data_IF_075135320663
#
_entry.id   IF_075135320663
#
_cell.length_a   1.000
_cell.length_b   1.000
_cell.length_c   1.000
_cell.angle_alpha   90.00
_cell.angle_beta   90.00
_cell.angle_gamma   90.00
#
_symmetry.space_group_name_H-M   'P 1'
#
loop_
_entity.id
_entity.type
_entity.pdbx_description
1 polymer ?
#
# COMPACT_ATOMS: atom_id res chain seq x y z
N UNK A 1 -38.16 6.12 48.86
CA UNK A 1 -36.77 4.73 48.07
C UNK A 1 -37.06 5.31 46.22
N UNK A 2 -38.46 5.50 46.07
CA UNK A 2 -38.24 5.56 44.76
C UNK A 2 -38.29 7.33 44.20
N UNK A 3 -38.49 8.12 44.74
CA UNK A 3 -38.10 9.49 44.40
C UNK A 3 -36.18 10.15 44.50
N UNK A 4 -35.49 9.09 45.26
CA UNK A 4 -34.15 9.93 45.57
C UNK A 4 -33.63 8.78 44.27
N UNK A 5 -34.44 7.57 43.80
CA UNK A 5 -33.80 6.93 42.29
C UNK A 5 -33.93 7.30 41.54
N UNK A 6 -35.10 8.34 40.81
CA UNK A 6 -35.52 9.24 40.16
C UNK A 6 -34.78 10.63 40.11
N UNK A 7 -34.13 11.30 41.21
CA UNK A 7 -33.60 12.35 41.17
C UNK A 7 -32.14 12.04 40.45
N UNK A 8 -31.57 10.74 41.06
CA UNK A 8 -30.31 10.49 40.58
C UNK A 8 -29.96 9.98 39.25
N UNK A 9 -30.97 9.50 38.61
CA UNK A 9 -31.44 9.20 36.91
C UNK A 9 -31.29 10.38 36.04
N UNK A 10 -32.30 11.57 36.78
CA UNK A 10 -31.86 12.67 35.89
C UNK A 10 -30.67 13.18 36.58
N UNK A 11 -29.96 13.35 37.46
CA UNK A 11 -28.76 13.65 37.51
C UNK A 11 -27.50 13.22 36.69
N UNK A 12 -27.80 11.71 36.42
CA UNK A 12 -26.89 11.03 35.73
C UNK A 12 -26.98 11.75 34.01
N UNK A 13 -28.63 11.87 34.09
CA UNK A 13 -28.63 11.94 32.42
C UNK A 13 -27.68 12.93 32.10
N UNK A 14 -28.36 13.91 32.55
CA UNK A 14 -27.63 16.13 32.45
C UNK A 14 -26.43 15.70 32.86
N UNK A 15 -25.64 14.53 33.55
CA UNK A 15 -24.14 14.73 33.63
C UNK A 15 -23.94 14.25 32.40
N UNK A 16 -24.37 13.22 31.87
CA UNK A 16 -24.27 12.65 30.28
C UNK A 16 -24.56 13.67 29.55
N UNK A 17 -25.30 14.36 29.73
CA UNK A 17 -25.40 15.37 28.31
C UNK A 17 -24.08 16.45 27.96
N UNK A 18 -23.87 16.72 29.72
CA UNK A 18 -22.97 17.93 29.91
C UNK A 18 -21.27 17.15 29.31
N UNK A 19 -21.25 15.94 29.55
CA UNK A 19 -20.08 15.17 29.18
C UNK A 19 -19.80 15.41 27.60
N UNK A 20 -21.22 15.37 26.66
CA UNK A 20 -21.18 15.08 25.45
C UNK A 20 -20.91 16.35 24.36
N UNK A 21 -21.15 17.36 25.56
CA UNK A 21 -20.27 19.02 25.26
C UNK A 21 -19.60 18.67 24.90
N UNK A 22 -18.26 18.08 25.50
CA UNK A 22 -16.88 18.50 25.63
C UNK A 22 -16.16 16.78 24.76
N UNK A 23 -15.77 17.27 23.37
CA UNK A 23 -15.13 16.34 22.81
C UNK A 23 -13.42 16.34 23.12
N UNK A 24 -12.80 15.25 23.28
CA UNK A 24 -11.58 14.57 23.88
C UNK A 24 -11.10 13.77 22.57
N UNK A 25 -9.69 14.06 22.78
CA UNK A 25 -8.95 13.24 21.72
C UNK A 25 -9.27 11.61 22.40
N UNK A 26 -9.31 10.44 21.49
CA UNK A 26 -9.45 9.38 22.19
C UNK A 26 -8.03 8.59 22.04
N UNK A 27 -6.92 9.15 21.52
CA UNK A 27 -5.41 8.38 22.05
C UNK A 27 -4.57 9.78 21.88
N UNK A 28 -3.62 9.83 22.93
CA UNK A 28 -2.58 10.40 21.92
C UNK A 28 -2.32 10.81 20.59
N UNK A 29 -2.27 11.67 20.23
CA UNK A 29 -2.13 12.60 18.45
C UNK A 29 -1.92 13.63 18.77
N UNK A 30 -0.79 13.95 17.16
CA UNK A 30 -1.19 15.36 16.84
C UNK A 30 -1.49 15.88 15.97
N UNK A 31 -2.41 16.92 16.05
CA UNK A 31 -2.98 17.76 15.59
C UNK A 31 -2.89 18.31 14.13
N UNK A 32 -3.22 17.86 13.12
CA UNK A 32 -2.74 17.99 11.96
C UNK A 32 -3.18 19.13 10.91
N UNK A 33 -4.49 19.31 11.27
CA UNK A 33 -5.54 20.00 10.65
C UNK A 33 -6.63 20.51 11.45
N UNK A 34 -7.19 21.78 11.88
CA UNK A 34 -7.93 22.45 12.07
C UNK A 34 -9.09 23.16 11.52
N UNK A 35 -10.14 22.35 11.15
CA UNK A 35 -11.21 22.86 10.28
C UNK A 35 -12.78 23.78 10.35
N UNK A 36 -12.67 23.89 11.91
CA UNK A 36 -13.19 24.98 12.69
C UNK A 36 -12.64 25.76 13.29
N UNK A 37 -14.00 27.08 13.04
CA UNK A 37 -13.69 28.45 13.89
C UNK A 37 -14.04 28.34 15.31
N UNK A 38 -13.61 29.56 16.47
CA UNK A 38 -14.35 29.80 17.02
C UNK A 38 -15.91 30.34 17.28
N UNK A 39 -16.64 29.93 18.06
CA UNK A 39 -17.86 30.10 17.64
C UNK A 39 -18.85 29.89 15.97
N UNK A 40 -18.22 29.25 15.35
CA UNK A 40 -18.37 28.17 13.94
C UNK A 40 -19.48 26.96 14.65
N UNK A 41 -21.00 26.67 14.04
CA UNK A 41 -21.20 25.93 14.32
C UNK A 41 -20.89 24.52 13.61
N UNK A 42 -20.98 23.79 14.55
CA UNK A 42 -19.96 22.18 14.69
C UNK A 42 -21.29 20.89 13.85
N UNK A 43 -20.80 21.15 12.96
CA UNK A 43 -22.13 20.05 11.91
C UNK A 43 -21.75 18.53 12.48
N UNK A 44 -22.93 17.71 12.68
CA UNK A 44 -22.86 16.15 13.14
C UNK A 44 -22.02 15.50 11.77
N UNK A 45 -22.41 15.96 10.95
CA UNK A 45 -22.27 14.95 9.61
C UNK A 45 -21.43 15.61 8.49
N UNK A 46 -20.79 16.61 8.56
CA UNK A 46 -20.05 17.40 8.16
C UNK A 46 -19.01 16.41 7.12
N UNK A 47 -18.82 16.69 6.32
CA UNK A 47 -17.73 15.78 5.26
C UNK A 47 -16.60 15.76 5.22
N UNK A 48 -16.05 16.94 5.84
CA UNK A 48 -14.70 16.87 5.82
C UNK A 48 -14.29 17.24 7.68
N UNK A 49 -13.60 16.64 8.06
CA UNK A 49 -13.15 16.74 9.75
C UNK A 49 -13.39 17.89 10.25
N UNK A 50 -13.97 18.16 10.92
CA UNK A 50 -13.31 19.57 11.99
C UNK A 50 -12.46 19.60 12.50
N UNK A 51 -11.56 18.31 12.98
CA UNK A 51 -10.12 18.35 13.10
C UNK A 51 -9.92 16.83 12.57
N UNK A 52 -8.52 16.57 12.10
CA UNK A 52 -7.84 15.60 12.32
C UNK A 52 -6.67 15.29 12.87
N UNK A 53 -6.63 14.66 13.64
CA UNK A 53 -5.71 13.85 14.82
C UNK A 53 -4.61 12.68 13.69
N UNK A 54 -3.59 12.55 13.90
CA UNK A 54 -2.97 11.54 13.55
C UNK A 54 -1.40 11.26 14.64
N UNK A 55 -0.90 9.96 14.45
CA UNK A 55 0.03 10.01 15.51
C UNK A 55 1.33 10.18 14.07
N UNK A 56 2.41 10.89 14.74
CA UNK A 56 3.63 10.97 13.59
C UNK A 56 4.93 10.65 14.07
N UNK A 57 4.70 9.98 15.22
CA UNK A 57 6.43 9.08 15.80
C UNK A 57 6.27 8.02 14.20
N UNK A 58 4.96 7.30 14.53
CA UNK A 58 5.32 5.99 13.01
C UNK A 58 4.76 6.50 12.27
N UNK A 59 5.47 6.84 11.03
CA UNK A 59 5.38 6.45 9.82
C UNK A 59 5.28 5.57 8.64
N UNK A 60 3.92 5.99 7.90
CA UNK A 60 3.55 4.68 7.14
C UNK A 60 3.37 4.83 6.04
N UNK A 61 4.31 4.80 4.82
CA UNK A 61 3.86 4.53 3.40
C UNK A 61 2.37 3.50 2.98
N UNK A 62 1.87 3.74 2.14
CA UNK A 62 0.80 3.26 1.26
C UNK A 62 1.31 3.21 0.33
N UNK A 63 1.60 1.70 -0.17
CA UNK A 63 1.74 1.39 -1.82
C UNK A 63 0.39 0.95 -2.18
N UNK A 64 0.07 1.48 -3.05
CA UNK A 64 -0.82 0.72 -4.13
C UNK A 64 -0.58 0.32 -5.67
N UNK A 65 -0.43 -1.02 -5.47
CA UNK A 65 -0.03 -2.27 -6.51
C UNK A 65 -0.89 -2.77 -7.23
N UNK A 66 -1.33 -2.17 -8.40
CA UNK A 66 -2.19 -3.06 -9.48
C UNK A 66 -2.40 -4.48 -9.53
N UNK A 67 -4.08 -4.44 -10.01
CA UNK A 67 -4.21 -5.85 -9.38
C UNK A 67 -3.20 -6.80 -10.46
N UNK A 68 -3.35 -7.01 -11.52
CA UNK A 68 -2.71 -7.43 -12.36
C UNK A 68 -1.09 -7.84 -11.73
N UNK A 69 -0.47 -7.29 -10.88
CA UNK A 69 0.97 -7.30 -10.28
C UNK A 69 0.59 -7.79 -8.78
N UNK A 70 -0.20 -7.78 -8.74
CA UNK A 70 -0.74 -8.03 -7.02
C UNK A 70 0.00 -9.79 -6.89
N UNK A 71 -0.81 -10.69 -7.41
CA UNK A 71 0.28 -11.99 -7.28
C UNK A 71 1.95 -12.23 -7.03
N UNK A 72 2.54 -10.97 -7.86
CA UNK A 72 3.50 -10.95 -7.76
C UNK A 72 4.55 -10.37 -6.60
N UNK A 73 3.92 -10.16 -5.37
CA UNK A 73 4.27 -9.31 -3.98
C UNK A 73 4.15 -10.23 -3.41
N UNK A 74 5.55 -10.63 -2.40
CA UNK A 74 5.75 -11.43 -1.34
C UNK A 74 5.48 -10.74 -0.53
N UNK A 75 5.28 -11.37 0.67
CA UNK A 75 4.60 -11.00 1.67
C UNK A 75 6.38 -10.66 2.42
N UNK A 76 7.13 -9.22 3.11
CA UNK A 76 7.93 -9.13 3.65
C UNK A 76 9.37 -8.61 2.50
N UNK A 77 8.49 -8.74 1.20
CA UNK A 77 9.60 -8.14 0.51
C UNK A 77 10.63 -6.76 0.52
N UNK A 78 11.47 -6.55 0.62
CA UNK A 78 12.75 -5.36 0.81
C UNK A 78 11.75 -4.45 0.02
N UNK A 79 11.25 -2.81 0.46
CA UNK A 79 10.91 -1.64 -0.16
C UNK A 79 11.82 -0.64 -0.27
N UNK A 80 11.96 0.19 -0.88
CA UNK A 80 12.23 1.43 -1.20
C UNK A 80 11.78 2.81 -1.82
N UNK A 81 10.85 4.12 -1.26
CA UNK A 81 10.51 4.84 -1.22
C UNK A 81 11.32 6.19 -1.81
N UNK A 82 10.87 7.03 -2.89
CA UNK A 82 11.36 8.17 -3.08
C UNK A 82 10.52 9.60 -3.44
N UNK A 83 10.58 10.33 -2.77
CA UNK A 83 9.66 11.18 -2.81
C UNK A 83 9.22 11.36 -4.36
N UNK A 84 7.94 11.72 -4.92
CA UNK A 84 7.40 12.29 -5.93
C UNK A 84 7.97 13.01 -6.61
N UNK A 85 8.98 13.54 -7.84
CA UNK A 85 9.43 14.09 -8.45
C UNK A 85 10.97 13.80 -7.94
N UNK A 86 11.73 13.57 -6.93
CA UNK A 86 12.75 13.57 -6.77
C UNK A 86 13.64 11.99 -6.09
N UNK A 87 14.48 11.46 -6.76
CA UNK A 87 14.91 10.55 -6.89
C UNK A 87 16.29 10.43 -6.11
N UNK A 88 16.87 11.61 -5.53
CA UNK A 88 18.43 11.63 -5.53
C UNK A 88 18.21 10.82 -3.43
N UNK A 89 16.88 10.78 -2.94
CA UNK A 89 16.87 10.83 -1.31
C UNK A 89 16.07 9.37 -1.72
N UNK A 90 16.84 8.07 -1.28
CA UNK A 90 15.67 6.99 -0.99
C UNK A 90 15.90 6.70 0.33
N UNK A 91 14.11 6.48 1.09
CA UNK A 91 13.61 5.95 2.49
C UNK A 91 13.78 4.61 2.32
N UNK A 92 14.54 4.07 3.12
CA UNK A 92 14.24 2.65 3.34
C UNK A 92 12.91 1.88 3.94
N UNK A 93 12.47 1.64 3.04
CA UNK A 93 11.29 0.31 3.61
C UNK A 93 11.43 -0.68 4.82
N UNK A 94 10.56 -1.06 5.73
CA UNK A 94 10.33 -2.08 6.44
C UNK A 94 8.92 -2.80 6.45
N UNK A 95 8.67 -3.63 6.05
CA UNK A 95 7.59 -3.92 5.47
C UNK A 95 6.31 -4.32 6.99
N UNK A 96 5.52 -3.99 6.87
CA UNK A 96 4.52 -3.91 7.82
C UNK A 96 3.21 -4.99 7.59
N UNK A 97 2.40 -5.02 6.29
CA UNK A 97 1.28 -5.77 6.11
C UNK A 97 0.72 -5.97 4.55
N UNK A 98 0.27 -6.72 4.43
CA UNK A 98 -0.70 -6.32 2.83
C UNK A 98 -1.84 -6.55 3.43
N UNK A 99 -2.70 -5.45 3.27
CA UNK A 99 -4.53 -5.63 3.54
C UNK A 99 -4.79 -6.30 2.01
N UNK A 100 -5.21 -7.57 2.81
CA UNK A 100 -5.62 -8.81 2.39
C UNK A 100 -7.23 -8.46 1.17
N UNK A 101 -7.62 -7.40 0.89
CA UNK A 101 -9.05 -6.76 -0.12
C UNK A 101 -8.16 -5.78 -0.83
N UNK A 102 -9.03 -6.07 -2.39
CA UNK A 102 -8.09 -5.13 -3.43
C UNK A 102 -9.54 -4.11 -3.28
N UNK A 103 -9.08 -2.87 -3.64
CA UNK A 103 -9.89 -1.74 -3.87
C UNK A 103 -9.44 -1.05 -4.50
N UNK A 104 -10.93 -0.31 -5.16
CA UNK A 104 -10.65 0.63 -6.53
C UNK A 104 -9.68 1.29 -5.96
N UNK A 105 -9.22 1.92 -7.17
CA UNK A 105 -7.33 3.19 -7.55
C UNK A 105 -8.37 4.39 -7.19
N UNK A 106 -8.16 4.80 -6.20
CA UNK A 106 -8.82 6.34 -5.96
C UNK A 106 -7.76 6.99 -6.44
N UNK A 107 -8.22 8.19 -7.64
CA UNK A 107 -7.25 9.07 -8.00
C UNK A 107 -7.29 10.45 -7.01
N UNK A 108 -5.88 10.56 -6.07
CA UNK A 108 -5.32 11.52 -5.48
C UNK A 108 -5.69 12.66 -5.99
N UNK A 109 -5.69 13.31 -7.52
CA UNK A 109 -5.53 13.91 -8.34
C UNK A 109 -7.00 14.79 -8.49
N UNK A 110 -7.94 14.63 -8.04
CA UNK A 110 -9.17 14.82 -7.97
C UNK A 110 -10.24 15.72 -8.86
N UNK A 111 -9.63 14.73 -10.41
CA UNK A 111 -10.74 14.44 -11.35
C UNK A 111 -11.19 13.16 -11.26
N UNK A 112 -12.47 13.55 -11.17
CA UNK A 112 -13.87 12.62 -11.16
C UNK A 112 -14.63 12.36 -12.33
N UNK A 113 -14.07 11.48 -13.44
CA UNK A 113 -14.65 11.00 -14.53
C UNK A 113 -14.31 9.90 -15.29
N UNK A 114 -13.40 9.33 -15.27
CA UNK A 114 -12.82 7.96 -16.01
C UNK A 114 -12.78 6.67 -15.27
N UNK A 115 -13.65 5.98 -15.37
CA UNK A 115 -14.47 4.66 -15.27
C UNK A 115 -13.11 3.82 -15.84
N UNK A 116 -11.72 3.61 -15.47
CA UNK A 116 -10.56 2.72 -15.70
C UNK A 116 -10.76 1.72 -14.33
N UNK A 117 -11.52 0.78 -14.84
CA UNK A 117 -11.52 -0.28 -13.73
C UNK A 117 -10.10 -0.44 -13.44
N UNK A 118 -9.46 0.08 -12.48
CA UNK A 118 -7.91 0.11 -12.24
C UNK A 118 -8.25 -0.12 -10.51
N UNK A 119 -7.94 -1.53 -10.28
CA UNK A 119 -8.16 -2.50 -8.84
C UNK A 119 -6.55 -2.12 -8.38
N UNK A 120 -6.77 -2.01 -7.12
CA UNK A 120 -5.38 -2.35 -6.24
C UNK A 120 -5.10 -3.16 -4.96
N UNK A 121 -4.23 -3.54 -4.75
CA UNK A 121 -3.60 -4.33 -3.64
C UNK A 121 -3.44 -3.49 -2.75
N UNK A 122 -3.33 -2.85 -1.66
CA UNK A 122 -2.44 -2.30 -0.60
C UNK A 122 -1.50 -2.46 0.27
N UNK A 123 -0.17 -2.56 0.13
CA UNK A 123 1.00 -3.04 1.09
C UNK A 123 1.18 -1.77 1.74
N UNK A 124 1.42 -2.05 3.02
CA UNK A 124 1.74 -1.22 4.43
C UNK A 124 3.17 -1.36 4.55
N UNK A 125 3.97 -0.10 4.78
CA UNK A 125 5.34 -0.05 5.05
C UNK A 125 5.47 0.81 5.49
N UNK A 126 6.29 0.69 6.81
CA UNK A 126 6.91 1.38 7.82
C UNK A 126 8.47 2.25 7.55
N UNK A 127 8.46 3.13 8.10
CA UNK A 127 9.79 3.62 7.91
C UNK A 127 9.91 5.02 8.75
N UNK A 128 11.39 5.33 9.33
CA UNK A 128 11.96 5.63 9.82
C UNK A 128 12.11 7.13 10.10
N UNK A 129 12.04 8.39 10.59
CA UNK A 129 11.81 9.69 9.97
C UNK A 129 13.27 10.20 9.09
N UNK A 130 13.33 10.25 7.61
CA UNK A 130 14.55 10.33 7.24
C UNK A 130 15.16 12.21 8.16
N UNK A 131 16.58 11.94 7.52
CA UNK A 131 17.22 13.35 7.96
C UNK A 131 16.63 14.77 7.40
N UNK A 132 15.93 14.47 5.99
CA UNK A 132 15.30 15.86 5.60
C UNK A 132 13.72 15.74 5.86
N UNK A 133 12.91 17.01 5.56
CA UNK A 133 11.58 16.83 5.76
C UNK A 133 10.79 16.24 5.07
N UNK A 134 9.18 15.53 5.62
CA UNK A 134 8.76 14.86 5.08
C UNK A 134 7.61 15.10 6.00
N UNK A 135 6.68 15.29 5.17
CA UNK A 135 5.02 15.56 6.09
C UNK A 135 3.98 14.13 5.17
N UNK A 136 2.93 14.80 6.32
CA UNK A 136 1.92 13.34 6.46
C UNK A 136 1.15 13.57 5.14
N UNK A 137 0.80 12.89 4.29
CA UNK A 137 -0.60 13.15 3.47
C UNK A 137 0.58 13.27 1.83
N UNK A 138 1.88 13.29 1.48
CA UNK A 138 3.07 13.27 0.43
C UNK A 138 2.81 12.30 0.22
N UNK A 139 3.07 12.33 -1.41
CA UNK A 139 3.26 11.07 -2.32
C UNK A 139 4.27 10.67 -2.23
N UNK A 140 4.80 9.28 -2.61
CA UNK A 140 6.13 9.09 -2.91
C UNK A 140 6.16 7.71 -4.20
N UNK A 141 7.24 7.35 -4.78
CA UNK A 141 7.22 6.54 -5.31
C UNK A 141 7.93 5.39 -4.90
N UNK A 142 7.38 4.08 -4.68
CA UNK A 142 7.43 3.03 -4.05
C UNK A 142 7.81 2.24 -5.56
N UNK A 143 9.80 1.41 -4.67
CA UNK A 143 9.98 0.14 -5.94
C UNK A 143 10.25 -0.48 -4.33
N UNK A 144 9.28 -1.88 -4.87
CA UNK A 144 9.47 -3.33 -3.93
C UNK A 144 10.45 -4.65 -4.90
N UNK A 145 11.24 -4.82 -4.10
CA UNK A 145 12.20 -5.98 -4.87
C UNK A 145 10.92 -7.45 -5.23
N UNK A 146 11.30 -7.54 -6.01
CA UNK A 146 10.84 -9.12 -6.69
C UNK A 146 11.67 -10.12 -6.01
N UNK A 147 11.40 -11.23 -5.37
CA UNK A 147 12.31 -12.28 -5.23
C UNK A 147 12.37 -13.25 -6.34
N UNK A 148 13.50 -13.70 -6.79
CA UNK A 148 14.39 -14.18 -7.88
C UNK A 148 14.33 -15.36 -7.52
N UNK A 149 12.77 -15.87 -7.67
CA UNK A 149 12.79 -17.48 -7.52
C UNK A 149 11.90 -17.63 -9.09
N UNK A 150 12.31 -17.91 -10.24
CA UNK A 150 12.34 -18.54 -11.40
C UNK A 150 12.03 -20.11 -11.51
N UNK A 151 10.56 -19.88 -11.01
CA UNK A 151 9.74 -21.30 -10.88
C UNK A 151 9.18 -21.43 -12.48
N UNK A 152 10.91 -21.77 -13.31
CA UNK A 152 10.51 -22.16 -14.64
C UNK A 152 11.16 -23.54 -14.85
N UNK A 153 10.91 -24.95 -15.30
CA UNK A 153 11.54 -25.80 -15.39
C UNK A 153 13.64 -25.76 -15.65
N UNK A 154 14.38 -25.68 -15.24
CA UNK A 154 15.35 -26.02 -15.55
C UNK A 154 15.79 -27.31 -16.86
N UNK A 155 15.75 -27.01 -18.05
CA UNK A 155 16.78 -27.72 -18.82
C UNK A 155 16.19 -29.07 -19.39
N UNK A 156 15.98 -29.41 -20.74
CA UNK A 156 16.69 -30.20 -21.42
C UNK A 156 16.72 -29.71 -22.88
N UNK A 157 18.21 -28.84 -22.76
CA UNK A 157 18.64 -28.39 -24.14
C UNK A 157 19.50 -29.81 -24.53
N UNK A 158 18.00 -30.46 -26.08
CA UNK A 158 18.63 -30.94 -26.68
C UNK A 158 19.26 -30.10 -28.00
N UNK A 159 20.43 -30.13 -27.97
CA UNK A 159 21.49 -29.38 -29.34
C UNK A 159 21.63 -30.53 -30.32
N UNK A 160 21.08 -30.58 -31.37
CA UNK A 160 21.24 -30.93 -32.77
C UNK A 160 22.50 -30.49 -33.07
N UNK A 161 23.15 -32.15 -33.28
CA UNK A 161 24.77 -32.19 -34.49
C UNK A 161 25.27 -33.23 -34.38
N UNK A 162 25.16 -33.80 -35.50
CA UNK A 162 26.21 -34.32 -36.38
C UNK A 162 25.80 -35.38 -37.17
N UNK A 163 25.55 -34.85 -39.02
CA UNK A 163 26.19 -35.40 -40.06
C UNK A 163 26.62 -35.96 -39.87
N UNK A 164 26.43 -38.06 -40.59
CA UNK A 164 27.22 -38.28 -40.48
C UNK A 164 27.55 -38.74 -42.07
N UNK A 165 28.54 -38.50 -42.47
CA UNK A 165 29.62 -38.55 -43.94
C UNK A 165 30.84 -39.02 -43.31
N UNK A 166 31.81 -40.12 -43.82
CA UNK A 166 32.02 -40.79 -45.17
C UNK A 166 33.20 -41.75 -44.07
N UNK A 167 34.05 -42.64 -44.86
CA UNK A 167 33.56 -43.55 -45.92
C UNK A 167 34.63 -44.44 -46.46
N UNK A 168 33.97 -45.70 -47.16
CA UNK A 168 35.29 -46.90 -47.42
C UNK A 168 35.13 -48.20 -47.05
N UNK A 169 34.72 -49.04 -48.06
CA UNK A 169 35.41 -50.42 -48.53
C UNK A 169 34.48 -50.76 -49.90
N UNK A 170 34.96 -51.21 -50.68
CA UNK A 170 36.36 -51.39 -51.17
C UNK A 170 36.36 -52.86 -52.14
N UNK A 171 35.74 -53.00 -53.30
CA UNK A 171 35.83 -54.29 -53.91
C UNK A 171 34.90 -54.33 -55.56
N UNK A 172 35.27 -54.52 -56.50
CA UNK A 172 35.26 -54.06 -57.50
C UNK A 172 34.28 -54.88 -58.84
N UNK A 173 33.95 -54.37 -60.35
CA UNK A 173 33.57 -55.44 -61.14
C UNK A 173 32.27 -55.13 -61.42
N UNK A 174 31.79 -55.12 -62.78
CA UNK A 174 32.43 -54.50 -64.40
C UNK A 174 31.24 -54.00 -65.08
N UNK A 175 31.99 -53.78 -66.28
CA UNK A 175 31.47 -54.00 -67.58
C UNK A 175 30.30 -53.11 -68.38
N UNK A 176 30.24 -52.19 -68.95
CA UNK A 176 29.63 -52.28 -70.45
C UNK A 176 28.66 -52.38 -70.68
N UNK A 177 27.51 -51.74 -70.90
CA UNK A 177 26.98 -50.73 -72.75
C UNK A 177 26.04 -49.90 -71.96
#
# INVERSE_FOLDING_TARGET
KGYLHLARTERDEVQALLNRLTVRAPRSATILQVNVRAGEYAMVNAIEPLILLGDTETLQVRADIDEVNAPLVVPGSPAVAYLKGFTDKAIPLTFDRIEPYIVPKRSLTGENRERVDTRVLQVIYRFERPAFSVYVGQQVDVYIERSSNPVGPKGESRVDSASHRNPVDGAPEGKEQ
#
